data_IF_679665174886
#
_entry.id   IF_679665174886
#
_cell.length_a   1.000
_cell.length_b   1.000
_cell.length_c   1.000
_cell.angle_alpha   90.00
_cell.angle_beta   90.00
_cell.angle_gamma   90.00
#
_symmetry.space_group_name_H-M   'P 1'
#
loop_
_entity.id
_entity.type
_entity.pdbx_description
1 polymer ?
#
# COMPACT_ATOMS: atom_id res chain seq x y z
N UNK A 1 -20.99 -2.83 16.60
CA UNK A 1 -22.32 -3.52 15.78
C UNK A 1 -21.61 -5.20 15.69
N UNK A 2 -22.16 -5.93 16.48
CA UNK A 2 -21.52 -7.13 16.64
C UNK A 2 -21.36 -8.10 15.65
N UNK A 3 -21.58 -8.33 14.60
CA UNK A 3 -22.39 -9.08 13.14
C UNK A 3 -21.10 -9.94 12.70
N UNK A 4 -19.88 -9.79 13.29
CA UNK A 4 -18.84 -10.92 13.00
C UNK A 4 -18.28 -10.64 11.34
N UNK A 5 -18.31 -10.13 10.79
CA UNK A 5 -17.98 -10.10 9.52
C UNK A 5 -16.62 -9.72 9.50
N UNK A 6 -15.98 -8.85 10.03
CA UNK A 6 -15.22 -8.59 9.74
C UNK A 6 -13.84 -9.92 10.20
N UNK A 7 -14.48 -10.84 11.43
CA UNK A 7 -13.68 -12.31 11.20
C UNK A 7 -13.86 -12.83 10.41
N UNK A 8 -15.03 -13.42 9.86
CA UNK A 8 -15.23 -14.03 8.49
C UNK A 8 -14.75 -14.34 7.91
N UNK A 9 -13.97 -12.83 7.32
CA UNK A 9 -13.54 -12.32 6.17
C UNK A 9 -11.88 -11.84 6.77
N UNK A 10 -11.40 -12.49 7.83
CA UNK A 10 -9.87 -12.35 7.94
C UNK A 10 -9.40 -13.29 7.83
N UNK A 11 -8.08 -12.89 6.83
CA UNK A 11 -7.51 -14.44 6.07
C UNK A 11 -6.42 -14.81 6.74
N UNK A 12 -6.03 -13.88 8.61
CA UNK A 12 -5.50 -14.75 9.87
C UNK A 12 -6.42 -15.66 10.23
N UNK A 13 -7.17 -15.73 10.57
CA UNK A 13 -8.28 -16.45 11.44
C UNK A 13 -8.69 -17.32 10.12
N UNK A 14 -9.21 -17.79 9.06
CA UNK A 14 -9.18 -18.11 8.55
C UNK A 14 -8.10 -18.36 6.80
N UNK A 15 -7.17 -18.60 6.87
CA UNK A 15 -6.15 -18.89 5.99
C UNK A 15 -6.64 -19.22 4.72
N UNK A 16 -6.29 -18.62 3.91
CA UNK A 16 -6.52 -18.76 2.03
C UNK A 16 -5.62 -20.52 1.70
N UNK A 17 -6.27 -21.10 0.72
CA UNK A 17 -5.79 -22.04 0.59
C UNK A 17 -4.57 -21.84 -0.64
N UNK A 18 -2.94 -22.55 -0.60
CA UNK A 18 -2.19 -22.05 -1.15
C UNK A 18 -2.68 -22.35 -2.73
N UNK A 19 -2.31 -21.21 -3.47
CA UNK A 19 -2.84 -21.75 -5.61
C UNK A 19 -1.51 -21.55 -5.94
N UNK A 20 -1.16 -22.67 -6.91
CA UNK A 20 0.17 -22.93 -7.20
C UNK A 20 0.12 -21.49 -8.75
N UNK A 21 1.21 -20.70 -8.42
CA UNK A 21 1.54 -19.55 -9.73
C UNK A 21 1.47 -20.19 -11.24
N UNK A 22 1.11 -19.35 -11.99
CA UNK A 22 1.30 -19.38 -13.63
C UNK A 22 2.24 -19.84 -13.98
N UNK A 23 3.18 -18.87 -13.78
CA UNK A 23 4.67 -18.15 -13.71
C UNK A 23 5.10 -17.08 -13.04
N UNK A 24 6.33 -16.94 -13.32
CA UNK A 24 7.08 -16.33 -12.52
C UNK A 24 8.13 -15.10 -13.65
N UNK A 25 7.61 -13.16 -13.44
CA UNK A 25 8.33 -12.84 -14.37
C UNK A 25 9.07 -12.29 -13.81
N UNK A 26 9.92 -11.38 -14.39
CA UNK A 26 11.04 -9.84 -14.22
C UNK A 26 10.18 -9.20 -15.19
N UNK A 27 9.99 -7.90 -14.45
CA UNK A 27 9.07 -6.76 -15.37
C UNK A 27 9.26 -5.68 -15.15
N UNK A 28 9.46 -4.57 -16.02
CA UNK A 28 10.09 -3.44 -16.03
C UNK A 28 9.29 -2.60 -16.81
N UNK A 29 8.67 -1.51 -16.24
CA UNK A 29 7.73 -0.22 -17.14
C UNK A 29 8.82 0.52 -17.49
N UNK A 30 9.08 0.79 -18.92
CA UNK A 30 10.22 1.98 -19.80
C UNK A 30 9.51 3.27 -18.93
N UNK A 31 8.07 3.36 -19.59
CA UNK A 31 7.38 4.69 -19.17
C UNK A 31 7.31 5.25 -17.52
N UNK A 32 7.39 3.99 -16.47
CA UNK A 32 7.20 4.02 -15.19
C UNK A 32 7.80 4.08 -14.41
N UNK A 33 9.40 3.79 -14.34
CA UNK A 33 9.70 3.19 -13.78
C UNK A 33 10.56 3.97 -12.78
N UNK A 34 10.50 5.69 -13.15
CA UNK A 34 11.29 6.35 -12.82
C UNK A 34 9.84 7.23 -11.94
N UNK A 35 10.84 7.60 -10.87
CA UNK A 35 9.19 7.66 -9.51
C UNK A 35 9.12 6.32 -8.42
N UNK A 36 9.41 5.08 -8.93
CA UNK A 36 8.55 3.73 -8.95
C UNK A 36 9.71 3.36 -7.66
N UNK A 37 9.08 2.83 -6.75
CA UNK A 37 9.96 2.21 -5.47
C UNK A 37 10.63 0.55 -6.18
N UNK A 38 10.44 0.32 -7.51
CA UNK A 38 10.96 -0.88 -7.90
C UNK A 38 10.27 -0.81 -9.22
N UNK A 39 9.85 -1.69 -10.66
CA UNK A 39 10.09 -1.75 -11.88
C UNK A 39 8.85 -1.00 -12.17
N UNK A 40 8.04 -0.55 -11.83
CA UNK A 40 7.25 0.52 -12.20
C UNK A 40 5.43 -0.38 -12.58
N UNK A 41 5.80 -1.35 -12.57
CA UNK A 41 4.43 -2.47 -12.66
C UNK A 41 3.48 -1.50 -12.41
N UNK A 42 2.65 -1.42 -10.87
CA UNK A 42 1.98 -0.50 -10.72
C UNK A 42 1.10 0.46 -11.28
N UNK A 43 1.88 1.74 -11.53
CA UNK A 43 1.60 2.25 -12.67
C UNK A 43 1.37 2.02 -14.27
N UNK A 44 1.78 0.89 -14.49
CA UNK A 44 1.69 0.34 -15.91
C UNK A 44 0.51 -0.50 -16.01
N UNK A 45 -0.02 -1.10 -14.92
CA UNK A 45 -1.33 -1.47 -14.78
C UNK A 45 -2.24 -0.50 -14.23
N UNK A 46 -1.80 0.29 -13.31
CA UNK A 46 -2.95 1.44 -13.47
C UNK A 46 -3.60 2.15 -14.58
N UNK A 47 -2.52 2.53 -15.36
CA UNK A 47 -2.80 3.29 -16.59
C UNK A 47 -3.29 3.12 -17.76
N UNK A 48 -3.50 0.97 -17.55
CA UNK A 48 -4.16 -0.01 -18.72
C UNK A 48 -5.66 0.53 -17.88
N UNK A 49 -5.94 0.23 -16.86
CA UNK A 49 -7.17 0.40 -16.40
C UNK A 49 -7.69 1.68 -16.09
N UNK A 50 -7.04 2.27 -15.95
CA UNK A 50 -8.06 4.24 -16.35
C UNK A 50 -8.00 4.50 -17.55
N UNK A 51 -7.27 3.93 -18.42
CA UNK A 51 -7.55 4.43 -19.88
C UNK A 51 -8.85 3.79 -20.39
N UNK A 52 -9.98 2.40 -19.85
CA UNK A 52 -10.55 1.48 -20.22
C UNK A 52 -11.36 2.82 -19.24
N UNK A 53 -11.42 3.51 -18.34
CA UNK A 53 -12.38 4.10 -17.86
C UNK A 53 -12.83 3.28 -16.67
N UNK A 54 -11.74 2.59 -15.79
CA UNK A 54 -11.68 2.18 -14.71
C UNK A 54 -11.09 2.76 -13.75
N UNK A 55 -11.07 2.23 -12.06
CA UNK A 55 -10.86 3.00 -10.92
C UNK A 55 -9.59 1.89 -10.82
N UNK A 56 -8.82 2.61 -9.83
CA UNK A 56 -7.53 2.43 -9.06
C UNK A 56 -7.88 2.83 -7.87
N UNK A 57 -7.16 1.37 -6.82
CA UNK A 57 -7.59 1.69 -5.01
C UNK A 57 -6.04 1.47 -4.90
N UNK A 58 -5.51 2.43 -4.14
CA UNK A 58 -3.89 1.84 -3.70
C UNK A 58 -3.80 2.74 -2.28
N UNK A 59 -3.05 2.37 -1.48
CA UNK A 59 -2.56 3.47 -0.70
C UNK A 59 -1.92 5.00 -0.78
N UNK A 60 -2.23 5.44 0.03
CA UNK A 60 -1.85 7.07 0.31
C UNK A 60 -1.45 7.21 1.13
N UNK A 61 -0.28 9.05 1.10
CA UNK A 61 -0.14 9.51 2.33
C UNK A 61 -1.24 10.53 2.47
N UNK A 62 -1.72 10.87 3.61
CA UNK A 62 -2.61 11.84 3.67
C UNK A 62 -2.11 13.00 4.23
N UNK A 63 -2.72 14.37 3.82
CA UNK A 63 -2.09 15.46 4.35
C UNK A 63 -1.96 15.69 5.73
N UNK A 64 -2.43 14.54 6.93
CA UNK A 64 -2.01 14.39 7.96
C UNK A 64 -1.16 13.40 8.62
N UNK A 65 -0.34 12.84 7.74
CA UNK A 65 0.96 12.31 7.29
C UNK A 65 0.01 10.67 7.96
N UNK A 66 -1.64 10.29 8.37
CA UNK A 66 -1.76 9.14 8.08
C UNK A 66 -1.50 8.13 6.49
N UNK A 67 -1.82 6.94 6.73
CA UNK A 67 -1.85 6.35 5.09
C UNK A 67 -3.10 5.70 5.37
N UNK A 68 -3.52 5.82 4.47
CA UNK A 68 -5.07 5.18 3.67
C UNK A 68 -4.83 4.60 2.75
N UNK A 69 -5.43 3.53 2.21
CA UNK A 69 -6.16 3.42 0.54
C UNK A 69 -7.24 4.42 0.22
N UNK A 70 -6.95 5.09 -1.24
CA UNK A 70 -7.97 6.36 -1.83
C UNK A 70 -8.30 5.03 -3.14
N UNK A 71 -9.50 5.98 -3.69
CA UNK A 71 -9.75 5.44 -5.15
C UNK A 71 -8.76 6.55 -5.95
N UNK A 72 -9.00 6.25 -7.05
CA UNK A 72 -8.55 7.24 -8.25
C UNK A 72 -9.41 6.95 -9.44
N UNK A 73 -9.27 8.20 -10.29
CA UNK A 73 -9.83 8.15 -11.56
C UNK A 73 -9.43 8.71 -12.43
N UNK A 74 -7.97 9.18 -12.56
CA UNK A 74 -7.31 9.58 -13.33
C UNK A 74 -5.13 9.21 -12.85
N UNK A 75 -4.54 9.37 -13.80
CA UNK A 75 -2.85 9.52 -13.19
C UNK A 75 -2.51 10.44 -12.12
N UNK A 76 -3.60 11.35 -12.09
CA UNK A 76 -2.41 12.30 -10.98
C UNK A 76 -3.12 11.72 -9.30
N UNK A 77 -4.01 11.12 -9.40
CA UNK A 77 -4.43 10.17 -8.58
C UNK A 77 -4.01 8.87 -8.05
N UNK A 78 -3.41 8.38 -9.12
CA UNK A 78 -2.41 7.34 -9.05
C UNK A 78 -1.21 7.71 -8.71
N UNK A 79 -0.29 8.74 -8.92
CA UNK A 79 0.89 8.94 -8.38
C UNK A 79 1.17 9.49 -7.31
N UNK A 80 -0.58 9.62 -6.06
CA UNK A 80 -0.25 10.16 -4.87
C UNK A 80 -0.13 8.19 -4.51
N UNK A 81 -0.56 7.13 -5.16
CA UNK A 81 -0.38 5.96 -4.39
C UNK A 81 1.02 5.17 -4.95
N UNK A 82 2.04 5.73 -5.57
CA UNK A 82 3.05 5.24 -5.69
C UNK A 82 4.24 5.46 -4.59
N UNK A 83 5.11 4.50 -5.25
CA UNK A 83 6.10 4.64 -3.67
C UNK A 83 5.79 3.88 -2.58
N UNK A 84 6.45 2.82 -1.58
CA UNK A 84 6.13 2.35 -0.60
C UNK A 84 6.25 2.56 0.58
N UNK A 85 4.62 2.40 1.67
CA UNK A 85 4.56 2.80 2.69
C UNK A 85 5.17 2.38 3.81
N UNK A 86 5.40 1.82 4.58
CA UNK A 86 5.86 1.01 5.85
C UNK A 86 4.98 1.46 6.82
N UNK A 87 3.54 1.75 6.97
CA UNK A 87 2.98 1.63 7.96
C UNK A 87 1.56 1.37 7.30
N UNK A 88 0.65 0.59 8.60
CA UNK A 88 -0.59 -0.57 8.10
C UNK A 88 -1.76 0.56 7.20
N UNK A 89 -1.99 0.71 6.39
CA UNK A 89 -3.08 1.77 5.92
C UNK A 89 -4.16 1.33 6.23
N UNK A 90 -5.22 2.09 6.61
CA UNK A 90 -6.56 2.51 6.87
C UNK A 90 -7.40 1.47 5.69
N UNK A 91 -7.78 0.69 5.48
CA UNK A 91 -8.60 0.54 4.22
C UNK A 91 -10.27 1.20 4.25
N UNK A 92 -10.51 2.36 5.22
CA UNK A 92 -11.85 2.93 5.20
C UNK A 92 -12.93 2.14 4.65
N UNK A 93 -13.74 2.77 3.69
CA UNK A 93 -15.07 1.86 3.10
C UNK A 93 -14.11 1.20 1.85
N UNK A 94 -13.34 1.16 1.26
CA UNK A 94 -12.54 1.24 0.30
C UNK A 94 -12.83 -0.96 -0.03
N UNK A 95 -13.34 -1.20 0.44
CA UNK A 95 -13.94 -2.81 -0.15
C UNK A 95 -15.64 -2.68 -0.49
N UNK A 96 -16.51 -2.01 0.32
CA UNK A 96 -17.62 -1.12 -0.26
C UNK A 96 -17.77 -0.68 -1.74
N UNK A 97 -16.87 0.43 -1.73
CA UNK A 97 -16.53 1.38 -3.19
C UNK A 97 -16.06 0.51 -3.98
N UNK A 98 -15.17 -0.73 -3.60
CA UNK A 98 -14.97 -1.50 -5.06
C UNK A 98 -15.79 -2.37 -5.34
N UNK A 99 -16.35 -2.96 -4.67
CA UNK A 99 -18.37 -3.83 -4.59
C UNK A 99 -18.84 -3.10 -5.53
N UNK A 100 -19.31 -1.76 -4.81
CA UNK A 100 -19.47 -0.76 -5.57
C UNK A 100 -19.07 -0.69 -7.43
N UNK A 101 -18.23 0.00 -8.18
CA UNK A 101 -17.72 -0.03 -8.95
C UNK A 101 -18.08 -1.10 -9.31
N UNK A 102 -17.13 -2.52 -9.59
CA UNK A 102 -17.51 -3.44 -10.37
C UNK A 102 -19.10 -3.69 -10.32
N UNK A 103 -20.29 -3.40 -9.56
CA UNK A 103 -21.52 -3.35 -9.57
C UNK A 103 -22.22 -2.47 -10.97
N UNK A 104 -21.28 -1.49 -10.91
CA UNK A 104 -21.72 -0.15 -12.24
C UNK A 104 -20.53 -0.72 -13.65
N UNK A 105 -20.07 -2.10 -13.69
CA UNK A 105 -19.76 -2.40 -14.99
C UNK A 105 -18.38 -1.62 -14.94
N UNK A 106 -17.86 -1.16 -14.21
CA UNK A 106 -16.40 -0.60 -14.19
C UNK A 106 -15.36 -1.75 -13.52
N UNK A 107 -14.08 -1.55 -14.55
CA UNK A 107 -13.06 -1.81 -14.34
C UNK A 107 -12.15 -1.91 -12.84
N UNK A 108 -12.24 -2.62 -11.92
CA UNK A 108 -11.19 -1.91 -10.74
C UNK A 108 -9.74 -2.80 -10.76
N UNK A 109 -8.85 -1.74 -10.26
CA UNK A 109 -7.35 -2.56 -9.86
C UNK A 109 -7.62 -2.02 -8.57
N UNK A 110 -7.10 -3.60 -7.86
CA UNK A 110 -7.17 -2.94 -6.30
C UNK A 110 -5.55 -3.51 -5.73
N UNK A 111 -4.50 -2.51 -5.15
CA UNK A 111 -3.71 -3.11 -4.72
C UNK A 111 -3.53 -2.66 -3.11
N UNK A 112 -2.57 -4.06 -2.76
CA UNK A 112 -2.67 -4.16 -1.21
C UNK A 112 -1.43 -4.96 -0.71
N UNK A 113 -1.91 -5.35 0.35
CA UNK A 113 -0.60 -6.10 1.15
C UNK A 113 -1.45 -7.64 0.97
N UNK A 114 -0.98 -8.75 0.66
CA UNK A 114 -1.81 -9.94 1.03
C UNK A 114 -2.66 -10.15 1.36
N UNK A 115 -2.64 -9.72 2.79
CA UNK A 115 -3.85 -10.08 3.55
C UNK A 115 -4.84 -9.07 3.21
N UNK A 116 -4.74 -7.67 2.62
CA UNK A 116 -6.12 -6.80 2.57
C UNK A 116 -6.52 -7.38 1.01
N UNK A 117 -5.66 -7.94 0.19
CA UNK A 117 -6.05 -9.02 -1.03
C UNK A 117 -6.59 -9.58 -0.54
N UNK A 118 -6.46 -10.89 0.43
CA UNK A 118 -7.17 -11.73 0.51
C UNK A 118 -8.72 -11.58 1.36
N UNK A 119 -8.45 -10.57 2.33
CA UNK A 119 -9.55 -9.70 2.54
C UNK A 119 -10.74 -9.27 1.55
N UNK A 120 -10.32 -8.37 0.84
CA UNK A 120 -11.14 -8.00 -0.43
C UNK A 120 -11.68 -9.33 -1.31
N UNK A 121 -11.48 -9.92 -1.33
CA UNK A 121 -11.78 -11.47 -2.26
C UNK A 121 -12.98 -12.27 -1.41
N UNK A 122 -12.89 -12.30 -0.16
CA UNK A 122 -13.44 -12.58 0.59
C UNK A 122 -14.54 -11.75 1.35
N UNK A 123 -14.65 -10.54 1.21
CA UNK A 123 -15.49 -9.89 1.76
C UNK A 123 -16.69 -9.67 0.23
N UNK A 124 -16.35 -9.57 -0.99
CA UNK A 124 -16.66 -9.73 -2.17
C UNK A 124 -17.47 -11.56 -2.37
N UNK A 125 -16.70 -12.22 -2.31
CA UNK A 125 -17.51 -13.72 -2.10
C UNK A 125 -18.02 -14.46 -2.85
N UNK A 126 -17.62 -13.49 -4.32
CA UNK A 126 -17.82 -14.31 -5.32
C UNK A 126 -16.18 -13.77 -6.63
N UNK A 127 -16.19 -14.14 -7.82
CA UNK A 127 -15.36 -13.39 -8.43
C UNK A 127 -16.38 -12.77 -9.41
N UNK A 128 -15.49 -11.81 -10.01
CA UNK A 128 -15.69 -10.34 -10.82
C UNK A 128 -14.62 -10.56 -12.16
N UNK A 129 -15.10 -10.56 -12.86
CA UNK A 129 -14.46 -10.36 -14.39
C UNK A 129 -13.55 -8.95 -14.31
N UNK A 130 -14.22 -7.90 -13.85
CA UNK A 130 -13.72 -6.31 -13.80
C UNK A 130 -12.01 -6.36 -12.87
N UNK A 131 -12.55 -7.27 -12.08
CA UNK A 131 -11.52 -7.22 -10.80
C UNK A 131 -10.09 -7.63 -11.42
N UNK A 132 -9.28 -6.89 -11.04
CA UNK A 132 -7.32 -6.93 -10.84
C UNK A 132 -7.39 -6.60 -9.85
N UNK A 133 -6.33 -7.71 -8.93
CA UNK A 133 -5.47 -7.72 -7.61
C UNK A 133 -4.40 -7.61 -7.71
N UNK A 134 -3.70 -6.98 -7.15
CA UNK A 134 -1.98 -6.51 -7.18
C UNK A 134 -1.64 -6.57 -5.87
N UNK A 135 -1.14 -7.93 -4.85
CA UNK A 135 -0.36 -7.90 -3.66
C UNK A 135 0.77 -7.33 -4.13
N UNK A 136 1.39 -6.48 -2.86
CA UNK A 136 2.91 -6.76 -2.85
C UNK A 136 3.86 -7.75 -2.04
N UNK A 137 4.74 -8.11 -2.44
CA UNK A 137 5.74 -8.70 -1.11
C UNK A 137 5.72 -8.22 0.13
N UNK A 138 5.44 -8.16 0.94
CA UNK A 138 5.37 -7.83 2.30
C UNK A 138 5.85 -8.15 3.51
N UNK A 139 6.59 -7.36 4.03
CA UNK A 139 7.44 -7.75 5.13
C UNK A 139 6.94 -7.90 6.19
N UNK A 140 5.56 -7.12 6.47
CA UNK A 140 5.03 -6.69 7.72
C UNK A 140 5.09 -4.83 7.57
N UNK A 141 3.76 -4.94 8.70
CA UNK A 141 3.43 -3.72 8.75
C UNK A 141 3.65 -3.00 10.07
N UNK A 142 4.09 -2.09 10.46
CA UNK A 142 3.83 -0.90 12.22
C UNK A 142 2.34 -0.43 12.13
N UNK A 143 2.77 -0.41 12.97
CA UNK A 143 1.06 0.20 13.75
C UNK A 143 1.39 1.56 13.29
N UNK A 144 0.06 2.04 12.79
CA UNK A 144 -0.40 3.61 12.83
C UNK A 144 0.07 4.57 13.62
N UNK A 145 -0.07 4.01 14.97
CA UNK A 145 0.21 4.70 16.13
C UNK A 145 1.28 4.87 16.54
N UNK A 146 2.30 3.83 16.23
CA UNK A 146 4.03 4.12 16.18
C UNK A 146 4.08 4.95 15.17
N UNK A 147 3.43 5.45 13.89
CA UNK A 147 3.98 5.76 12.74
C UNK A 147 3.64 7.68 13.36
N UNK A 148 2.20 7.87 13.89
CA UNK A 148 2.07 8.85 14.49
C UNK A 148 3.17 9.58 15.41
N UNK A 149 3.09 8.67 16.38
CA UNK A 149 4.00 9.09 17.14
C UNK A 149 5.28 9.76 16.94
N UNK A 150 5.87 8.87 16.00
CA UNK A 150 6.92 8.87 15.39
C UNK A 150 6.66 10.81 14.10
N UNK A 151 6.05 10.89 14.19
CA UNK A 151 5.95 12.11 12.87
C UNK A 151 5.78 12.91 14.21
N UNK A 152 5.17 13.07 15.32
CA UNK A 152 4.63 13.91 16.19
C UNK A 152 6.23 14.22 16.93
N UNK A 153 7.07 13.42 17.08
CA UNK A 153 8.24 13.74 17.59
C UNK A 153 9.33 14.47 16.45
N UNK A 154 9.03 14.06 15.32
CA UNK A 154 9.79 14.79 14.43
C UNK A 154 9.62 16.28 14.41
N UNK A 155 8.11 16.56 14.38
CA UNK A 155 7.48 17.90 13.97
C UNK A 155 8.03 18.58 15.74
N UNK A 156 7.75 17.86 17.04
CA UNK A 156 8.62 18.82 17.84
C UNK A 156 10.16 18.94 18.11
N UNK A 157 10.72 18.48 17.01
CA UNK A 157 12.44 17.98 16.97
C UNK A 157 12.64 20.01 16.07
N UNK A 158 11.50 19.82 15.10
CA UNK A 158 11.95 20.49 13.81
C UNK A 158 11.32 22.19 14.07
N UNK A 159 10.25 22.11 14.84
CA UNK A 159 8.87 23.26 15.25
C UNK A 159 8.06 23.45 13.73
N UNK A 160 8.09 22.52 13.38
CA UNK A 160 7.01 22.53 11.95
C UNK A 160 6.44 21.21 11.91
N UNK A 161 5.42 21.38 11.31
CA UNK A 161 4.63 20.40 10.63
C UNK A 161 5.39 19.32 9.20
N UNK A 162 5.25 18.00 9.59
CA UNK A 162 5.84 17.53 8.51
C UNK A 162 4.79 17.69 7.38
N UNK A 163 5.39 17.93 6.14
CA UNK A 163 4.60 17.89 4.81
C UNK A 163 4.78 16.81 3.78
N UNK A 164 5.35 15.76 3.77
CA UNK A 164 5.78 14.77 3.03
C UNK A 164 6.70 13.59 3.66
N UNK A 165 6.13 12.69 3.00
CA UNK A 165 7.83 11.16 3.61
C UNK A 165 7.83 10.91 2.27
N UNK A 166 8.75 10.18 1.80
CA UNK A 166 9.33 8.86 0.96
C UNK A 166 10.06 7.91 1.60
N UNK A 167 9.46 6.57 2.08
CA UNK A 167 9.96 5.77 2.30
C UNK A 167 10.98 4.78 1.87
N UNK A 168 11.13 5.17 0.83
CA UNK A 168 12.20 4.37 -0.53
C UNK A 168 12.48 5.25 -1.26
N UNK A 169 13.14 6.62 -1.00
CA UNK A 169 13.18 7.28 -2.36
C UNK A 169 14.96 6.75 -2.79
N UNK A 170 14.70 6.55 -4.29
CA UNK A 170 15.65 5.95 -5.15
C UNK A 170 16.37 7.01 -5.72
N UNK A 171 15.81 8.59 -6.05
CA UNK A 171 16.07 9.85 -6.50
C UNK A 171 17.68 9.62 -6.82
N UNK A 172 18.54 9.85 -5.81
CA UNK A 172 20.02 9.33 -5.98
C UNK A 172 20.84 8.32 -6.54
N UNK A 173 19.96 7.17 -5.99
CA UNK A 173 20.49 5.76 -6.22
C UNK A 173 19.33 4.74 -6.08
N UNK A 174 19.62 3.87 -7.13
CA UNK A 174 18.82 2.01 -7.22
C UNK A 174 18.77 1.37 -6.20
N UNK A 175 20.60 1.38 -6.07
CA UNK A 175 20.90 0.10 -4.66
C UNK A 175 20.58 1.12 -2.90
N UNK A 176 20.88 2.07 -3.00
CA UNK A 176 20.96 2.28 -1.76
C UNK A 176 19.86 3.63 -1.56
N UNK A 177 19.14 3.25 -1.37
CA UNK A 177 17.64 4.12 -0.89
C UNK A 177 17.39 5.02 0.29
N UNK A 178 16.75 5.91 0.33
CA UNK A 178 17.02 6.84 1.25
C UNK A 178 15.62 6.93 1.82
N UNK A 179 15.21 7.67 3.32
CA UNK A 179 14.22 7.70 3.80
C UNK A 179 14.08 9.12 3.89
N UNK A 180 13.66 9.90 3.55
CA UNK A 180 13.05 11.22 3.18
C UNK A 180 11.96 12.01 3.59
N UNK A 181 12.17 12.92 4.22
CA UNK A 181 10.80 13.63 4.66
C UNK A 181 11.16 14.43 4.41
N UNK A 182 9.87 16.03 4.69
CA UNK A 182 10.51 17.55 4.53
C UNK A 182 11.41 18.23 5.47
N UNK A 183 11.71 17.24 6.06
CA UNK A 183 13.31 17.88 7.36
C UNK A 183 14.35 17.47 7.16
N UNK A 184 14.47 16.68 5.90
CA UNK A 184 15.62 16.23 5.08
C UNK A 184 15.79 14.38 4.99
N UNK A 185 16.81 14.23 4.49
CA UNK A 185 16.79 13.08 3.89
C UNK A 185 18.33 11.65 4.79
N UNK A 186 18.37 10.81 4.74
CA UNK A 186 19.34 9.76 5.45
C UNK A 186 19.24 8.72 5.03
N UNK A 187 20.05 7.41 4.99
CA UNK A 187 19.50 6.34 4.42
C UNK A 187 19.21 6.13 5.48
N UNK A 188 18.28 4.50 4.71
CA UNK A 188 16.86 4.04 6.05
C UNK A 188 17.49 3.61 6.97
N UNK A 189 18.39 3.03 7.25
CA UNK A 189 19.12 2.36 8.59
C UNK A 189 19.15 3.15 9.84
N UNK A 190 19.68 4.33 8.72
CA UNK A 190 20.43 5.50 9.53
C UNK A 190 18.86 6.16 10.59
N UNK A 191 17.94 5.96 9.80
CA UNK A 191 16.86 6.45 10.44
C UNK A 191 15.94 5.54 11.83
N UNK A 192 15.66 5.90 12.71
CA UNK A 192 15.16 4.90 13.93
C UNK A 192 13.57 4.35 13.75
N UNK A 193 13.24 4.89 12.83
CA UNK A 193 11.32 4.10 12.52
C UNK A 193 11.54 3.42 11.37
N UNK A 194 12.65 3.27 10.51
CA UNK A 194 13.28 2.62 9.29
C UNK A 194 14.40 1.62 10.23
N UNK A 195 15.19 2.05 10.78
CA UNK A 195 15.91 0.60 11.76
C UNK A 195 15.18 -0.40 12.15
N UNK A 196 14.16 0.01 13.34
CA UNK A 196 13.11 -1.17 14.27
C UNK A 196 12.23 -1.78 13.01
N UNK A 197 11.58 -1.24 12.22
CA UNK A 197 10.81 -1.61 11.34
C UNK A 197 11.80 -2.96 10.18
N UNK A 198 13.12 -2.29 10.01
CA UNK A 198 13.93 -3.83 9.20
C UNK A 198 14.47 -4.42 9.94
N UNK A 199 14.46 -4.73 11.31
CA UNK A 199 14.81 -5.48 12.31
C UNK A 199 13.58 -6.24 13.38
N UNK A 200 12.37 -6.08 12.09
CA UNK A 200 11.06 -6.93 12.14
C UNK A 200 10.60 -6.34 14.31
N UNK A 201 10.83 -5.39 14.97
CA UNK A 201 10.69 -4.94 15.87
C UNK A 201 9.19 -3.96 16.10
N UNK A 202 8.89 -3.79 15.02
CA UNK A 202 7.61 -2.50 15.08
C UNK A 202 6.22 -3.26 14.58
N UNK A 203 6.54 -5.05 13.90
CA UNK A 203 5.83 -5.51 13.18
C UNK A 203 4.63 -6.01 13.86
N UNK A 204 3.26 -5.86 13.24
CA UNK A 204 1.79 -6.50 14.16
C UNK A 204 2.38 -7.93 14.60
N UNK A 205 2.10 -8.09 15.62
CA UNK A 205 1.81 -10.03 15.98
C UNK A 205 1.64 -10.85 14.71
N UNK A 206 0.34 -10.32 13.93
CA UNK A 206 -0.28 -11.08 12.86
C UNK A 206 0.76 -11.32 11.70
N UNK A 207 1.37 -10.35 11.48
CA UNK A 207 2.91 -10.30 10.58
C UNK A 207 3.54 -11.56 10.52
N UNK A 208 4.02 -11.70 12.03
CA UNK A 208 4.84 -13.16 12.03
C UNK A 208 4.28 -14.28 11.96
N UNK A 209 2.83 -14.72 11.46
CA UNK A 209 1.93 -16.06 10.90
C UNK A 209 1.38 -15.72 9.67
N UNK A 210 2.22 -14.72 8.61
CA UNK A 210 1.77 -14.63 7.34
C UNK A 210 2.74 -15.40 6.63
#
# INVERSE_FOLDING_TARGET
IGCGKCEKVCPVLAPSQKVEPLGAFAARSRAHVDGSSSGGVFPALASLVISEGGVVFGAVVNDDMTVGHAEAFDMAGVEKMRGSKYVQSDLYASYEDVRYWLQEGRKVLFTGTPCQVAGLHRYLGRGYDGLVTVDVLCHGVPSPGLWEKYVKALERKHGAPMKYVRFKDKSESWRHHAFTTSFGSCEYIDDPYMALFVQDMTLRPSCYKC
#
